data_IF_739178794128
#
_entry.id   IF_739178794128
#
_cell.length_a   1.000
_cell.length_b   1.000
_cell.length_c   1.000
_cell.angle_alpha   90.00
_cell.angle_beta   90.00
_cell.angle_gamma   90.00
#
_symmetry.space_group_name_H-M   'P 1'
#
loop_
_entity.id
_entity.type
_entity.pdbx_description
1 polymer ?
#
# COMPACT_ATOMS: atom_id res chain seq x y z
N UNK A 1 6.69 6.67 -10.43
CA UNK A 1 6.31 7.09 -9.37
C UNK A 1 7.02 6.06 -7.94
N UNK A 2 7.74 7.01 -7.63
CA UNK A 2 8.28 6.50 -6.05
C UNK A 2 7.57 6.54 -4.71
N UNK A 3 7.53 4.96 -4.21
CA UNK A 3 6.72 4.99 -2.42
C UNK A 3 8.15 5.40 -1.80
N UNK A 4 8.30 6.06 -1.35
CA UNK A 4 9.27 7.04 -0.05
C UNK A 4 9.36 6.24 1.42
N UNK A 5 9.56 5.80 2.38
CA UNK A 5 9.78 5.23 3.65
C UNK A 5 8.57 5.22 4.48
N UNK A 6 8.39 6.61 4.66
CA UNK A 6 7.25 7.73 5.09
C UNK A 6 6.07 7.12 4.67
N UNK A 7 5.69 6.76 2.95
CA UNK A 7 4.07 6.61 2.82
C UNK A 7 3.88 4.81 2.82
N UNK A 8 5.49 4.39 2.66
CA UNK A 8 5.69 2.48 2.71
C UNK A 8 5.07 2.62 4.49
N UNK A 9 5.74 3.04 5.65
CA UNK A 9 5.32 3.29 6.72
C UNK A 9 3.89 3.52 7.03
N UNK A 10 3.41 4.23 6.28
CA UNK A 10 2.07 4.95 6.68
C UNK A 10 0.89 3.63 6.28
N UNK A 11 0.99 3.03 5.12
CA UNK A 11 0.67 1.97 4.36
C UNK A 11 0.58 1.01 5.23
N UNK A 12 1.87 0.14 6.09
CA UNK A 12 1.64 -0.77 7.13
C UNK A 12 0.75 -0.02 8.28
N UNK A 13 1.37 1.16 8.93
CA UNK A 13 0.26 1.55 9.74
C UNK A 13 -1.31 1.32 9.74
N UNK A 14 -2.14 1.68 8.68
CA UNK A 14 -3.08 1.62 8.48
C UNK A 14 -3.58 -0.11 8.10
N UNK A 15 -2.97 -1.06 7.45
CA UNK A 15 -2.70 -2.24 7.62
C UNK A 15 -2.83 -2.90 8.98
N UNK A 16 -2.20 -2.33 9.97
CA UNK A 16 -2.28 -2.88 10.96
C UNK A 16 -3.59 -2.25 12.19
N UNK A 17 -4.07 -0.70 12.01
CA UNK A 17 -4.99 -0.39 11.93
C UNK A 17 -6.17 -1.07 11.58
N UNK A 18 -6.70 -1.86 10.52
CA UNK A 18 -7.64 -2.88 9.95
C UNK A 18 -7.58 -3.98 10.22
N UNK A 19 -6.23 -4.34 11.27
CA UNK A 19 -6.19 -5.59 11.37
C UNK A 19 -5.51 -6.72 9.92
N UNK A 20 -5.12 -6.04 8.77
CA UNK A 20 -5.72 -6.95 7.92
C UNK A 20 -4.20 -7.50 7.33
N UNK A 21 -4.51 -9.15 6.63
CA UNK A 21 -3.49 -9.58 6.45
C UNK A 21 -2.80 -8.90 5.44
N UNK A 22 -1.33 -9.16 4.69
CA UNK A 22 -1.03 -8.92 3.41
C UNK A 22 -1.89 -9.04 2.36
N UNK A 23 -2.31 -10.06 2.36
CA UNK A 23 -3.06 -10.31 1.38
C UNK A 23 -4.41 -10.00 1.58
N UNK A 24 -5.04 -9.39 2.47
CA UNK A 24 -6.17 -8.46 2.49
C UNK A 24 -6.49 -7.37 2.07
N UNK A 25 -5.35 -7.18 2.11
CA UNK A 25 -4.91 -5.40 1.72
C UNK A 25 -4.97 -5.19 0.65
N UNK A 26 -3.71 -6.35 0.05
CA UNK A 26 -3.31 -5.98 -1.40
C UNK A 26 -4.99 -6.22 -2.28
N UNK A 27 -5.56 -7.20 -1.51
CA UNK A 27 -7.00 -6.75 -2.29
C UNK A 27 -7.83 -5.89 -1.99
N UNK A 28 -7.98 -5.52 -1.42
CA UNK A 28 -8.96 -4.01 -1.05
C UNK A 28 -8.25 -2.81 -1.75
N UNK A 29 -6.58 -2.99 -2.36
CA UNK A 29 -5.86 -1.94 -3.04
C UNK A 29 -6.12 -2.05 -4.35
N UNK A 30 -6.58 -3.46 -4.45
CA UNK A 30 -6.29 -3.83 -6.07
C UNK A 30 -5.36 -4.08 -6.85
N UNK A 31 -4.35 -4.73 -5.97
CA UNK A 31 -3.08 -5.23 -6.28
C UNK A 31 -2.72 -6.53 -5.85
N UNK A 32 -1.44 -7.19 -6.83
CA UNK A 32 -1.11 -8.08 -6.58
C UNK A 32 -0.43 -8.22 -4.74
N UNK A 33 -0.42 -9.46 -4.25
CA UNK A 33 0.24 -9.51 -3.15
C UNK A 33 1.94 -9.84 -3.15
N UNK A 34 2.49 -9.72 -3.77
CA UNK A 34 4.31 -9.41 -4.09
C UNK A 34 4.17 -8.34 -4.48
N UNK A 35 3.29 -7.41 -5.07
CA UNK A 35 3.73 -5.97 -5.50
C UNK A 35 3.24 -5.29 -3.84
N UNK A 36 2.38 -5.48 -2.94
CA UNK A 36 1.90 -5.33 -1.56
C UNK A 36 3.10 -5.38 -0.53
N UNK A 37 3.86 -6.90 -0.71
CA UNK A 37 4.82 -7.31 -0.24
C UNK A 37 6.23 -5.70 -0.34
N UNK A 38 6.58 -5.66 -1.79
CA UNK A 38 6.93 -4.46 -2.00
C UNK A 38 6.74 -2.83 -1.74
N UNK A 39 5.81 -2.75 -1.86
CA UNK A 39 4.98 -1.58 -1.69
C UNK A 39 5.27 -1.26 0.20
N UNK A 40 4.85 -1.76 0.91
CA UNK A 40 5.73 -1.62 2.31
C UNK A 40 7.09 -1.89 2.94
N UNK A 41 7.92 -2.09 1.77
CA UNK A 41 9.22 -1.91 1.84
C UNK A 41 9.45 -0.11 1.58
N UNK A 42 8.89 0.04 0.11
CA UNK A 42 9.10 1.02 -0.35
C UNK A 42 10.13 0.95 -1.80
N UNK A 43 10.15 2.28 -2.73
CA UNK A 43 10.77 1.65 -4.24
C UNK A 43 10.14 2.07 -5.35
N UNK A 44 10.54 2.04 -6.65
CA UNK A 44 9.62 2.62 -7.36
C UNK A 44 8.64 1.26 -8.11
N UNK A 45 7.13 2.26 -8.55
CA UNK A 45 6.40 1.35 -8.96
C UNK A 45 5.70 2.18 -10.34
N UNK A 46 5.07 1.27 -11.03
CA UNK A 46 4.02 2.35 -12.00
C UNK A 46 3.22 2.89 -11.20
N UNK A 47 2.77 4.51 -11.83
CA UNK A 47 1.90 5.07 -12.02
C UNK A 47 0.91 4.76 -11.35
N UNK A 48 -0.42 3.73 -11.58
CA UNK A 48 -1.03 3.09 -11.47
C UNK A 48 -0.99 2.00 -9.96
N UNK A 49 -0.04 2.08 -9.42
CA UNK A 49 0.07 1.26 -8.13
C UNK A 49 0.12 1.98 -7.64
N UNK A 50 0.94 3.30 -7.54
CA UNK A 50 1.31 4.58 -6.46
C UNK A 50 -0.46 4.57 -6.55
N UNK A 51 -0.95 5.18 -7.42
CA UNK A 51 -2.32 5.73 -7.39
C UNK A 51 -2.84 5.21 -6.58
N UNK A 52 -3.21 3.70 -7.12
CA UNK A 52 -4.16 2.70 -5.68
C UNK A 52 -4.07 2.55 -4.75
N UNK A 53 -2.22 2.71 -4.23
CA UNK A 53 -2.05 2.18 -2.71
C UNK A 53 -2.20 3.78 -1.83
N UNK A 54 -2.11 4.72 -2.84
CA UNK A 54 -2.27 6.18 -2.15
C UNK A 54 -4.10 6.55 -1.63
N UNK A 55 -4.88 6.27 -2.99
CA UNK A 55 -6.04 6.24 -2.34
C UNK A 55 -6.73 5.63 -1.46
N UNK A 56 -6.13 3.89 -1.36
CA UNK A 56 -6.41 3.26 -0.13
C UNK A 56 -5.64 4.11 0.99
N UNK A 57 -4.83 4.67 0.96
CA UNK A 57 -4.60 4.93 2.25
C UNK A 57 -5.16 6.81 2.83
N UNK A 58 -5.77 7.31 1.64
CA UNK A 58 -6.54 8.27 1.61
C UNK A 58 -7.93 7.90 2.50
N UNK A 59 -8.43 6.79 2.13
CA UNK A 59 -10.10 6.22 1.75
C UNK A 59 -10.37 6.44 3.39
N UNK A 60 -9.89 7.56 4.44
CA UNK A 60 -9.99 7.57 5.64
C UNK A 60 -10.53 9.13 6.26
N UNK A 61 -10.39 10.03 5.28
CA UNK A 61 -10.54 11.24 5.16
C UNK A 61 -11.07 11.70 4.28
#
# INVERSE_FOLDING_TARGET
>A
MEIDKYQAKAIRRKQADLRLTAKAASLEIGISQKTYSKIIIGGNFKNTVYDKAMKWLSKDY
#
